data_IF_387039401306
#
_entry.id   IF_387039401306
#
_cell.length_a   1.000
_cell.length_b   1.000
_cell.length_c   1.000
_cell.angle_alpha   90.00
_cell.angle_beta   90.00
_cell.angle_gamma   90.00
#
_symmetry.space_group_name_H-M   'P 1'
#
loop_
_entity.id
_entity.type
_entity.pdbx_description
1 polymer ?
#
# COMPACT_ATOMS: atom_id res chain seq x y z
N UNK A 1 -9.54 1.70 -15.30
CA UNK A 1 -9.75 3.16 -14.58
C UNK A 1 -10.58 4.16 -15.58
N UNK A 2 -11.36 5.22 -15.54
CA UNK A 2 -11.55 6.46 -15.92
C UNK A 2 -11.31 7.42 -14.66
N UNK A 3 -10.34 8.56 -15.28
CA UNK A 3 -10.28 9.92 -14.56
C UNK A 3 -11.39 9.90 -13.52
N UNK A 4 -12.29 10.23 -14.24
CA UNK A 4 -14.00 10.13 -13.68
C UNK A 4 -13.78 9.48 -11.81
N UNK A 5 -13.69 8.53 -12.60
CA UNK A 5 -13.77 7.12 -11.14
C UNK A 5 -12.77 7.37 -10.71
N UNK A 6 -11.59 7.97 -10.64
CA UNK A 6 -10.55 8.44 -10.02
C UNK A 6 -10.63 9.66 -8.52
N UNK A 7 -11.56 10.57 -9.35
CA UNK A 7 -11.75 11.78 -8.45
C UNK A 7 -13.40 11.88 -7.88
N UNK A 8 -13.90 10.57 -7.76
CA UNK A 8 -14.90 10.62 -6.98
C UNK A 8 -15.05 11.01 -5.46
N UNK A 9 -16.34 11.54 -5.14
CA UNK A 9 -16.34 12.38 -3.48
C UNK A 9 -16.39 11.37 -2.59
N UNK A 10 -16.40 10.17 -2.73
CA UNK A 10 -16.42 9.02 -1.97
C UNK A 10 -15.37 9.14 -0.81
N UNK A 11 -14.04 9.71 -1.28
CA UNK A 11 -12.80 9.81 -0.74
C UNK A 11 -11.92 9.14 0.42
N UNK A 12 -12.32 7.58 -0.34
CA UNK A 12 -11.53 6.60 0.02
C UNK A 12 -9.77 6.37 0.07
N UNK A 13 -9.71 7.68 -0.67
CA UNK A 13 -8.31 7.85 -1.24
C UNK A 13 -7.69 9.72 -0.69
N UNK A 14 -6.62 9.73 -0.32
CA UNK A 14 -6.08 10.78 -0.06
C UNK A 14 -6.38 12.05 -1.43
N UNK A 15 -6.20 13.20 -1.52
CA UNK A 15 -5.65 13.44 -2.28
C UNK A 15 -4.94 13.30 -3.25
N UNK A 16 -3.55 13.24 -2.62
CA UNK A 16 -1.87 12.74 -2.84
C UNK A 16 -2.49 11.54 -3.50
N UNK A 17 -2.34 10.61 -3.09
CA UNK A 17 -3.12 9.52 -4.15
C UNK A 17 -3.52 9.27 -4.69
N UNK A 18 -4.62 9.85 -5.17
CA UNK A 18 -5.30 10.28 -6.11
C UNK A 18 -4.52 11.28 -7.25
N UNK A 19 -3.67 11.92 -6.97
CA UNK A 19 -2.67 12.82 -7.82
C UNK A 19 -1.34 11.88 -8.30
N UNK A 20 -1.25 10.87 -7.46
CA UNK A 20 0.38 10.12 -7.74
C UNK A 20 -0.52 9.21 -8.85
N UNK A 21 -1.48 8.34 -8.63
CA UNK A 21 -1.81 7.54 -9.31
C UNK A 21 -2.61 7.63 -10.74
N UNK A 22 -3.45 9.17 -10.83
CA UNK A 22 -3.20 9.76 -11.71
C UNK A 22 -2.21 10.01 -12.71
N UNK A 23 -0.98 11.18 -12.07
CA UNK A 23 -0.05 10.57 -12.99
C UNK A 23 0.86 9.65 -13.22
N UNK A 24 0.29 8.93 -12.54
CA UNK A 24 1.41 7.01 -12.90
C UNK A 24 0.42 6.45 -14.25
N UNK A 25 -0.50 6.75 -14.14
CA UNK A 25 -1.36 6.04 -15.16
C UNK A 25 -1.39 6.95 -17.02
N UNK A 26 -0.81 8.26 -16.70
CA UNK A 26 -0.71 9.19 -17.98
C UNK A 26 0.48 8.86 -18.12
N UNK A 27 1.80 8.49 -17.38
CA UNK A 27 2.61 8.86 -17.64
C UNK A 27 3.50 9.90 -17.55
N UNK A 28 3.13 10.84 -16.72
CA UNK A 28 3.41 12.17 -16.52
C UNK A 28 4.04 12.65 -14.92
N UNK A 29 4.38 11.38 -14.03
CA UNK A 29 5.23 11.45 -13.22
C UNK A 29 6.73 11.98 -13.50
N UNK A 30 6.78 12.97 -13.05
CA UNK A 30 8.77 13.67 -13.04
C UNK A 30 9.42 12.69 -12.92
N UNK A 31 10.90 12.17 -14.05
CA UNK A 31 11.57 11.24 -13.07
C UNK A 31 13.28 12.32 -12.76
N UNK A 32 13.41 13.34 -13.65
CA UNK A 32 14.29 14.27 -13.53
C UNK A 32 14.35 14.83 -11.95
N UNK A 33 15.83 15.16 -11.63
CA UNK A 33 16.48 15.70 -10.46
C UNK A 33 17.70 16.58 -10.86
N UNK A 34 17.92 17.13 -9.86
CA UNK A 34 19.54 17.33 -9.73
C UNK A 34 20.28 16.37 -9.51
N UNK A 35 21.74 16.12 -10.14
CA UNK A 35 22.24 15.17 -9.84
C UNK A 35 21.94 13.69 -10.41
N UNK A 36 21.49 13.32 -10.97
CA UNK A 36 20.61 12.44 -12.25
C UNK A 36 21.78 11.93 -13.21
N UNK A 37 22.81 12.81 -13.55
CA UNK A 37 23.71 12.99 -14.48
C UNK A 37 24.86 11.90 -14.86
N UNK A 38 24.75 11.52 -13.55
CA UNK A 38 26.03 10.24 -13.22
C UNK A 38 25.49 9.18 -13.36
N UNK A 39 24.29 8.66 -13.35
CA UNK A 39 23.50 7.02 -13.53
C UNK A 39 21.92 7.02 -13.78
N UNK A 40 21.80 6.62 -14.83
CA UNK A 40 20.18 6.53 -14.70
C UNK A 40 19.59 5.56 -13.50
N UNK A 41 20.24 4.55 -13.29
CA UNK A 41 19.83 3.66 -11.98
C UNK A 41 19.19 3.50 -11.23
N UNK A 42 18.22 2.61 -11.54
CA UNK A 42 17.00 3.33 -10.26
C UNK A 42 17.88 3.29 -8.75
N UNK A 43 17.96 4.15 -7.76
CA UNK A 43 18.68 4.55 -6.85
C UNK A 43 17.90 3.65 -5.63
N UNK A 44 16.51 3.77 -5.70
CA UNK A 44 15.67 3.11 -4.72
C UNK A 44 16.44 1.83 -3.26
N UNK A 45 17.36 1.13 -3.61
CA UNK A 45 17.77 0.66 -2.61
C UNK A 45 18.97 0.00 -3.64
N UNK A 46 20.00 -0.83 -2.51
CA UNK A 46 21.13 -1.51 -3.38
C UNK A 46 20.83 -2.68 -3.97
N UNK A 47 20.06 -3.19 -3.50
CA UNK A 47 19.44 -4.39 -4.15
C UNK A 47 18.97 -4.29 -5.60
N UNK A 48 18.55 -3.14 -6.72
CA UNK A 48 18.01 -2.66 -7.48
C UNK A 48 18.87 -2.80 -8.64
N UNK A 49 18.99 -3.77 -8.93
CA UNK A 49 19.84 -3.85 -10.63
C UNK A 49 19.12 -3.11 -11.73
N UNK A 50 18.45 -2.45 -11.75
CA UNK A 50 17.70 -1.50 -12.72
C UNK A 50 18.79 -0.35 -13.54
N UNK A 51 19.25 -0.66 -14.49
CA UNK A 51 20.21 0.47 -15.52
C UNK A 51 19.33 2.02 -15.51
N UNK A 52 18.36 1.33 -15.69
CA UNK A 52 17.06 2.49 -16.11
C UNK A 52 16.11 2.89 -15.17
N UNK A 53 15.95 3.91 -14.70
CA UNK A 53 14.70 4.13 -14.03
C UNK A 53 13.49 4.71 -14.90
N UNK A 54 12.74 4.07 -15.12
CA UNK A 54 11.48 4.56 -15.35
C UNK A 54 10.49 4.48 -14.47
N UNK A 55 9.44 4.95 -14.93
CA UNK A 55 8.12 4.48 -13.97
C UNK A 55 7.32 2.89 -13.87
N UNK A 56 7.70 2.25 -14.82
CA UNK A 56 7.87 0.81 -15.11
C UNK A 56 8.89 -0.10 -13.66
N UNK A 57 9.60 0.63 -13.53
CA UNK A 57 10.67 -0.05 -12.65
C UNK A 57 10.30 0.65 -11.15
N UNK A 58 10.11 1.42 -11.15
CA UNK A 58 9.70 2.11 -9.90
C UNK A 58 8.11 1.20 -9.31
N UNK A 59 7.42 1.35 -10.60
CA UNK A 59 5.87 0.85 -9.48
C UNK A 59 6.15 -1.02 -9.66
N UNK A 60 6.83 -1.37 -10.39
CA UNK A 60 6.62 -3.03 -10.83
C UNK A 60 8.05 -3.94 -10.82
N UNK A 61 8.94 -3.40 -11.16
CA UNK A 61 10.35 -4.34 -11.32
C UNK A 61 11.38 -4.19 -10.15
N UNK A 62 11.05 -3.16 -9.71
CA UNK A 62 12.19 -2.81 -8.27
C UNK A 62 11.67 -3.65 -7.25
N UNK A 63 12.66 -4.20 -6.62
CA UNK A 63 12.58 -5.10 -5.35
C UNK A 63 11.31 -4.98 -4.28
N UNK A 64 11.55 -3.62 -3.70
CA UNK A 64 10.73 -3.09 -2.77
C UNK A 64 9.59 -2.93 -3.82
N UNK A 65 9.08 -3.09 -4.96
CA UNK A 65 7.97 -3.01 -5.82
C UNK A 65 7.42 -4.44 -5.59
N UNK A 66 8.25 -5.45 -6.37
CA UNK A 66 8.00 -6.53 -5.88
C UNK A 66 7.30 -6.77 -5.18
N UNK A 67 7.91 -6.97 -3.84
CA UNK A 67 7.80 -7.77 -2.65
C UNK A 67 6.48 -6.94 -1.99
N UNK A 68 6.06 -5.66 -2.49
CA UNK A 68 4.87 -5.16 -2.06
C UNK A 68 3.56 -6.06 -2.16
N UNK A 69 3.81 -5.80 -4.26
CA UNK A 69 3.09 -6.67 -4.94
C UNK A 69 2.49 -7.86 -4.58
N UNK A 70 3.98 -8.60 -4.23
CA UNK A 70 3.56 -10.43 -3.52
C UNK A 70 2.97 -10.19 -2.12
N UNK A 71 3.10 -9.57 -1.66
CA UNK A 71 2.88 -9.42 -0.26
C UNK A 71 1.57 -8.98 -0.50
N UNK A 72 0.49 -8.39 -0.98
CA UNK A 72 -0.39 -8.32 -1.61
C UNK A 72 -1.60 -9.32 -1.73
N UNK A 73 -0.81 -9.57 -2.73
CA UNK A 73 -1.66 -10.71 -3.41
C UNK A 73 -1.26 -12.41 -2.58
N UNK A 74 -0.56 -12.19 -1.96
CA UNK A 74 -0.33 -13.01 -0.74
C UNK A 74 -1.19 -13.61 0.33
N UNK A 75 -1.93 -12.02 0.56
CA UNK A 75 -2.64 -11.93 1.34
C UNK A 75 -4.09 -12.02 1.01
N UNK A 76 -4.19 -11.97 -0.54
CA UNK A 76 -5.67 -11.83 -1.50
C UNK A 76 -5.87 -13.30 -1.73
N UNK A 77 -4.46 -13.92 -1.78
CA UNK A 77 -4.76 -16.05 -2.37
C UNK A 77 -4.60 -16.59 -1.16
N UNK A 78 -3.97 -15.93 -0.51
CA UNK A 78 -3.92 -16.63 1.15
C UNK A 78 -2.79 -17.76 0.94
N UNK A 79 -1.61 -17.65 0.24
CA UNK A 79 -0.45 -18.53 -0.13
C UNK A 79 0.77 -18.12 -0.34
N UNK A 80 2.13 -18.25 -0.63
CA UNK A 80 3.19 -17.63 -1.06
C UNK A 80 2.87 -17.30 -2.43
N UNK A 81 3.83 -16.20 -3.10
CA UNK A 81 3.48 -16.00 -4.52
C UNK A 81 4.59 -15.77 -4.72
N UNK A 82 5.08 -16.55 -6.24
CA UNK A 82 6.38 -16.39 -6.78
C UNK A 82 6.34 -15.49 -8.24
N UNK A 83 7.81 -15.28 -8.19
CA UNK A 83 7.98 -13.92 -9.88
C UNK A 83 6.93 -14.06 -10.67
N UNK A 84 6.75 -15.64 -11.17
CA UNK A 84 5.82 -15.67 -12.35
C UNK A 84 4.56 -15.62 -11.57
N UNK A 85 4.16 -15.98 -10.32
CA UNK A 85 2.74 -15.92 -10.26
C UNK A 85 2.67 -14.70 -9.94
N UNK A 86 3.19 -13.94 -9.86
CA UNK A 86 3.00 -12.21 -9.35
C UNK A 86 2.47 -11.46 -10.98
N UNK A 87 2.78 -12.28 -11.87
CA UNK A 87 2.51 -12.05 -13.28
C UNK A 87 1.09 -11.92 -13.61
N UNK A 88 0.64 -13.22 -13.36
CA UNK A 88 -1.13 -12.87 -12.86
C UNK A 88 -1.51 -11.94 -12.40
N UNK A 89 -1.36 -11.33 -11.83
CA UNK A 89 -2.08 -10.36 -11.02
C UNK A 89 -1.51 -8.86 -11.42
N UNK A 90 -0.46 -8.86 -12.53
CA UNK A 90 -0.07 -7.41 -12.78
C UNK A 90 -1.23 -6.68 -13.50
N UNK A 91 -1.90 -7.30 -14.31
CA UNK A 91 -3.30 -6.26 -14.62
C UNK A 91 -4.10 -5.91 -13.85
N UNK A 92 -4.45 -6.85 -12.77
CA UNK A 92 -5.65 -6.33 -11.62
C UNK A 92 -4.85 -5.54 -10.55
N UNK A 93 -3.77 -5.17 -10.32
CA UNK A 93 -2.70 -4.73 -9.78
C UNK A 93 -2.74 -3.24 -10.45
N UNK A 94 -2.69 -3.11 -11.72
CA UNK A 94 -2.80 -1.75 -12.77
C UNK A 94 -3.75 -1.26 -12.76
N UNK A 95 -4.40 -1.79 -12.83
CA UNK A 95 -6.15 -1.46 -13.33
C UNK A 95 -6.79 -1.35 -12.13
N UNK A 96 -6.27 -1.79 -10.11
CA UNK A 96 -6.90 -1.43 -9.31
C UNK A 96 -7.96 -2.19 -9.00
N UNK A 97 -8.21 -3.04 -9.77
CA UNK A 97 -9.61 -4.16 -9.88
C UNK A 97 -9.17 -5.25 -9.30
N UNK A 98 -9.84 -5.36 -8.46
CA UNK A 98 -9.27 -7.22 -7.69
C UNK A 98 -9.58 -8.20 -8.44
N UNK A 99 -8.61 -9.37 -8.30
CA UNK A 99 -8.87 -10.40 -8.80
C UNK A 99 -10.09 -11.23 -8.35
N UNK A 100 -10.38 -12.32 -9.22
CA UNK A 100 -11.00 -13.42 -8.60
C UNK A 100 -11.28 -13.74 -7.47
N UNK A 101 -12.56 -13.65 -6.54
CA UNK A 101 -11.97 -13.82 -4.99
C UNK A 101 -12.07 -15.50 -4.80
N UNK A 102 -10.87 -15.65 -4.12
CA UNK A 102 -10.28 -16.88 -3.41
C UNK A 102 -11.62 -17.43 -2.99
N UNK A 103 -12.14 -18.52 -3.14
CA UNK A 103 -12.85 -19.24 -1.85
C UNK A 103 -12.10 -19.64 -0.34
N UNK A 104 -10.65 -19.29 -0.42
CA UNK A 104 -10.10 -19.41 0.97
C UNK A 104 -10.05 -18.34 1.33
N UNK A 105 -10.01 -17.16 0.81
CA UNK A 105 -10.66 -15.95 1.42
C UNK A 105 -11.71 -15.55 1.96
N UNK A 106 -13.04 -15.92 1.07
CA UNK A 106 -13.96 -16.13 1.80
C UNK A 106 -14.46 -16.81 2.64
N UNK A 107 -13.60 -17.92 2.69
CA UNK A 107 -13.82 -18.74 4.32
C UNK A 107 -13.01 -17.90 5.29
N UNK A 108 -11.91 -17.35 4.83
CA UNK A 108 -11.34 -16.16 6.22
C UNK A 108 -12.66 -15.36 6.88
N UNK A 109 -12.98 -14.67 5.52
CA UNK A 109 -14.24 -13.57 6.23
C UNK A 109 -15.23 -14.38 6.49
N UNK A 110 -15.88 -15.50 6.37
CA UNK A 110 -16.91 -16.25 7.24
C UNK A 110 -16.71 -16.69 8.68
N UNK A 111 -15.31 -16.80 8.85
CA UNK A 111 -14.17 -17.17 10.32
C UNK A 111 -14.55 -15.71 11.22
N UNK A 112 -14.22 -15.05 10.43
CA UNK A 112 -14.50 -13.36 11.28
C UNK A 112 -15.55 -12.65 11.40
N UNK A 113 -16.69 -12.96 10.18
CA UNK A 113 -17.48 -12.07 10.22
C UNK A 113 -19.18 -13.54 10.52
N UNK A 114 -18.40 -14.54 10.75
CA UNK A 114 -19.72 -15.59 10.58
C UNK A 114 -20.39 -16.07 9.32
N UNK A 115 -20.20 -15.51 8.27
CA UNK A 115 -20.95 -15.85 6.59
C UNK A 115 -19.92 -14.97 5.93
N UNK A 116 -19.90 -14.94 4.65
CA UNK A 116 -19.33 -14.49 3.71
C UNK A 116 -20.84 -14.30 2.69
N UNK A 117 -21.16 -12.83 2.64
CA UNK A 117 -22.45 -12.58 1.83
C UNK A 117 -21.71 -11.85 0.23
N UNK A 118 -22.40 -11.42 -0.39
CA UNK A 118 -22.24 -10.74 -1.69
C UNK A 118 -21.26 -8.92 -1.29
N UNK A 119 -22.16 -8.50 -0.52
CA UNK A 119 -21.99 -7.34 0.28
C UNK A 119 -20.23 -6.95 1.02
N UNK A 120 -19.82 -8.67 1.29
CA UNK A 120 -18.28 -8.50 1.64
C UNK A 120 -17.53 -8.78 0.54
N UNK A 121 -17.98 -9.31 -1.02
CA UNK A 121 -17.49 -9.50 -1.56
C UNK A 121 -16.82 -7.90 -2.05
N UNK A 122 -17.88 -7.10 -2.90
CA UNK A 122 -18.24 -5.75 -3.01
C UNK A 122 -16.96 -4.90 -2.07
N UNK A 123 -17.09 -5.53 -0.47
CA UNK A 123 -16.23 -4.69 0.29
C UNK A 123 -14.57 -5.39 -0.09
N UNK A 124 -14.50 -6.35 -0.48
CA UNK A 124 -13.05 -7.12 -0.60
C UNK A 124 -12.20 -7.01 -1.91
N UNK A 125 -13.60 -6.28 -2.99
CA UNK A 125 -13.06 -5.48 -3.88
C UNK A 125 -12.81 -4.20 -3.75
N UNK A 126 -13.34 -3.08 -3.11
CA UNK A 126 -13.09 -2.16 -2.51
C UNK A 126 -11.47 -1.85 -1.53
N UNK A 127 -11.30 -3.28 -0.98
CA UNK A 127 -10.30 -3.50 -0.07
C UNK A 127 -8.86 -3.30 -1.11
N UNK A 128 -9.52 -4.49 -2.15
CA UNK A 128 -8.37 -4.22 -2.95
C UNK A 128 -7.69 -2.89 -3.84
N UNK A 129 -8.78 -2.29 -4.35
CA UNK A 129 -8.53 -0.94 -4.78
C UNK A 129 -7.53 -0.44 -3.64
N UNK A 130 -8.46 0.22 -2.43
CA UNK A 130 -7.24 0.83 -1.37
C UNK A 130 -6.24 0.24 -1.94
N UNK A 131 -5.61 -0.84 -1.51
CA UNK A 131 -4.32 -1.37 -1.32
C UNK A 131 -3.56 -1.10 -2.33
N UNK A 132 -4.11 -1.52 -3.76
CA UNK A 132 -3.76 -1.30 -4.83
C UNK A 132 -2.89 0.02 -4.92
N UNK A 133 -3.77 0.79 -5.00
CA UNK A 133 -3.40 2.33 -5.08
C UNK A 133 -2.49 2.71 -3.72
N UNK A 134 -2.43 2.06 -2.34
CA UNK A 134 -1.65 2.19 -1.20
C UNK A 134 -0.19 2.02 -2.21
N UNK A 135 -0.08 1.35 -2.41
CA UNK A 135 1.44 0.10 -2.80
C UNK A 135 1.92 1.29 -4.20
N UNK A 136 1.63 1.40 -5.43
CA UNK A 136 2.09 2.39 -5.93
C UNK A 136 2.11 3.71 -5.60
N UNK A 137 1.37 4.21 -4.31
CA UNK A 137 1.78 5.51 -3.76
C UNK A 137 3.37 5.32 -3.25
N UNK A 138 3.09 4.24 -2.09
CA UNK A 138 4.13 3.99 -1.35
C UNK A 138 5.40 4.08 -2.23
N UNK A 139 5.42 3.37 -2.97
CA UNK A 139 6.28 3.36 -4.28
C UNK A 139 7.28 4.51 -4.57
N UNK A 140 6.17 5.18 -5.03
CA UNK A 140 6.52 7.16 -5.51
C UNK A 140 7.11 7.74 -4.34
N UNK A 141 6.51 7.74 -3.43
CA UNK A 141 7.09 8.24 -1.98
C UNK A 141 8.27 8.15 -1.12
N UNK A 142 8.55 7.02 -1.18
CA UNK A 142 9.84 6.31 -0.69
C UNK A 142 11.27 6.85 -2.13
N UNK A 143 10.37 6.52 -3.15
CA UNK A 143 11.68 7.21 -4.41
C UNK A 143 12.12 8.24 -4.77
N UNK A 144 11.04 9.45 -3.94
CA UNK A 144 11.09 10.75 -3.84
C UNK A 144 11.95 11.38 -2.55
N UNK A 145 11.46 10.26 -1.15
CA UNK A 145 12.37 10.51 -0.07
C UNK A 145 13.65 10.25 -0.07
N UNK A 146 13.92 9.33 -0.66
CA UNK A 146 15.51 8.74 -1.03
C UNK A 146 16.38 10.02 -1.87
N UNK A 147 15.45 10.51 -2.52
CA UNK A 147 16.38 11.24 -4.06
C UNK A 147 16.46 13.20 -3.35
N UNK A 148 15.18 13.34 -2.55
CA UNK A 148 15.03 14.83 -2.21
C UNK A 148 15.44 15.25 -0.73
N UNK A 149 15.32 14.02 0.05
CA UNK A 149 15.72 13.75 1.30
C UNK A 149 16.76 12.84 1.98
N UNK A 150 17.14 12.42 0.88
CA UNK A 150 18.93 11.07 1.17
C UNK A 150 17.96 10.13 2.43
N UNK A 151 17.22 9.92 1.82
CA UNK A 151 16.21 8.45 2.93
C UNK A 151 16.06 7.53 2.24
N UNK A 152 17.61 6.11 2.58
CA UNK A 152 17.06 4.93 1.66
C UNK A 152 16.16 4.33 2.61
N UNK A 153 15.67 3.33 1.53
CA UNK A 153 14.92 2.05 2.19
C UNK A 153 15.57 0.58 2.07
N UNK A 154 14.34 0.02 2.57
CA UNK A 154 14.99 -1.32 2.36
C UNK A 154 13.67 -2.04 1.69
N UNK A 155 13.81 -3.74 1.62
CA UNK A 155 12.89 -4.32 0.55
C UNK A 155 11.88 -4.78 2.12
N UNK A 156 12.08 -5.08 3.07
CA UNK A 156 11.34 -5.06 4.13
C UNK A 156 10.99 -3.99 4.91
N UNK A 157 11.47 -3.01 4.84
CA UNK A 157 11.10 -1.59 5.36
C UNK A 157 9.86 -1.35 4.46
N UNK A 158 10.14 -1.47 2.83
CA UNK A 158 8.83 -1.05 1.47
C UNK A 158 7.56 -1.74 2.26
N UNK A 159 7.57 -2.75 2.60
CA UNK A 159 6.72 -3.76 3.00
C UNK A 159 5.95 -3.60 4.55
N UNK A 160 6.92 -3.16 5.11
CA UNK A 160 5.88 -2.76 6.43
C UNK A 160 5.04 -1.24 6.38
N UNK A 161 6.32 -0.18 5.77
CA UNK A 161 5.37 1.07 5.22
C UNK A 161 3.83 0.86 4.30
N UNK A 162 4.35 0.05 3.53
CA UNK A 162 2.92 -0.25 2.58
C UNK A 162 2.06 -1.12 3.30
N UNK A 163 2.45 -1.91 5.01
CA UNK A 163 1.60 -2.80 5.47
C UNK A 163 0.70 -1.39 6.45
N UNK A 164 1.70 -0.68 7.22
CA UNK A 164 1.20 0.46 8.14
C UNK A 164 0.14 1.18 7.46
N UNK A 165 0.78 1.56 6.68
CA UNK A 165 -0.21 2.70 5.80
C UNK A 165 -1.58 2.34 5.20
N UNK A 166 -1.52 0.98 4.62
CA UNK A 166 -2.24 0.54 3.63
C UNK A 166 -3.74 -0.20 5.17
N UNK A 167 -3.45 -0.68 6.32
CA UNK A 167 -4.22 -0.95 7.13
C UNK A 167 -4.59 0.50 7.81
N UNK A 168 -3.90 1.58 8.09
CA UNK A 168 -4.44 2.76 9.00
C UNK A 168 -5.33 3.00 7.35
N UNK A 169 -5.13 3.39 6.48
CA UNK A 169 -6.26 3.81 5.46
C UNK A 169 -7.22 2.88 5.16
N UNK A 170 -7.56 1.91 5.61
CA UNK A 170 -8.91 1.20 5.92
C UNK A 170 -9.37 1.50 6.86
N UNK A 171 -8.67 1.33 7.90
CA UNK A 171 -9.47 1.58 9.34
C UNK A 171 -9.44 2.94 9.13
N UNK A 172 -8.89 4.02 8.41
CA UNK A 172 -9.83 5.49 8.74
C UNK A 172 -11.10 5.13 7.99
N UNK A 173 -11.32 4.41 6.58
CA UNK A 173 -12.26 4.30 5.82
C UNK A 173 -13.58 4.10 6.43
N UNK A 174 -13.60 2.47 7.55
CA UNK A 174 -14.27 1.85 7.94
C UNK A 174 -14.59 2.56 9.23
N UNK A 175 -14.22 3.59 9.97
CA UNK A 175 -14.40 4.50 10.69
C UNK A 175 -14.87 5.35 10.44
N UNK A 176 -14.88 6.15 9.23
CA UNK A 176 -15.75 7.60 8.74
C UNK A 176 -17.13 6.36 8.38
N UNK A 177 -16.91 5.41 7.23
CA UNK A 177 -18.35 4.80 6.80
C UNK A 177 -19.23 4.74 8.21
N UNK A 178 -18.69 3.83 8.98
CA UNK A 178 -19.49 3.95 10.28
C UNK A 178 -19.98 5.46 10.88
N UNK A 179 -19.31 6.55 10.80
CA UNK A 179 -19.85 8.03 11.10
C UNK A 179 -21.48 8.38 10.86
N UNK A 180 -21.93 7.62 9.75
CA UNK A 180 -22.89 7.74 9.09
C UNK A 180 -24.07 6.53 9.15
N UNK A 181 -25.45 7.02 9.48
CA UNK A 181 -26.38 5.77 9.19
C UNK A 181 -26.77 5.52 8.03
N UNK A 182 -26.65 5.87 6.97
CA UNK A 182 -26.37 5.36 5.55
C UNK A 182 -25.31 4.46 5.20
N UNK A 183 -24.36 4.73 5.89
CA UNK A 183 -22.98 3.89 5.55
C UNK A 183 -22.70 2.76 6.39
N UNK A 184 -23.33 2.72 7.26
CA UNK A 184 -23.28 2.18 8.57
C UNK A 184 -22.70 0.51 8.60
N UNK A 185 -23.26 -0.25 7.83
CA UNK A 185 -23.18 -1.72 7.30
C UNK A 185 -21.68 -1.32 6.61
N UNK A 186 -21.74 -0.73 5.54
CA UNK A 186 -20.35 -0.77 4.55
C UNK A 186 -19.05 -0.81 5.76
N UNK A 187 -18.96 0.04 6.42
CA UNK A 187 -18.00 0.24 7.65
C UNK A 187 -18.15 -0.98 8.71
N UNK A 188 -18.79 -1.59 9.42
CA UNK A 188 -19.10 -3.06 9.08
C UNK A 188 -18.40 -3.94 8.76
N UNK A 189 -19.21 -4.18 7.68
CA UNK A 189 -18.35 -5.07 6.45
C UNK A 189 -16.95 -4.46 6.30
N UNK A 190 -15.97 -3.52 5.91
CA UNK A 190 -14.92 -3.00 6.02
C UNK A 190 -14.15 -3.45 7.14
N UNK A 191 -14.33 -3.45 8.59
CA UNK A 191 -13.68 -4.01 9.39
C UNK A 191 -13.86 -5.29 9.62
N UNK A 192 -14.97 -6.09 8.93
CA UNK A 192 -14.71 -7.99 8.67
C UNK A 192 -13.89 -8.06 8.23
N UNK A 193 -13.64 -7.57 6.55
CA UNK A 193 -12.89 -7.67 5.37
C UNK A 193 -11.14 -6.95 5.71
N UNK A 194 -11.24 -6.07 6.76
CA UNK A 194 -9.88 -6.44 7.33
C UNK A 194 -9.44 -7.38 8.23
N UNK A 195 -10.21 -7.58 9.50
CA UNK A 195 -9.94 -8.35 9.90
C UNK A 195 -9.26 -10.01 9.34
N UNK A 196 -10.23 -10.09 8.61
CA UNK A 196 -10.37 -11.78 8.02
C UNK A 196 -8.66 -11.13 7.07
N UNK A 197 -8.17 -9.87 6.55
CA UNK A 197 -7.34 -10.09 6.07
C UNK A 197 -5.58 -9.73 7.09
N UNK A 198 -5.83 -9.22 8.12
CA UNK A 198 -5.05 -9.49 9.43
C UNK A 198 -5.13 -10.79 9.70
N UNK A 199 -5.90 -11.67 9.60
CA UNK A 199 -5.41 -13.35 9.89
C UNK A 199 -3.93 -13.57 9.49
N UNK A 200 -4.01 -13.39 8.22
CA UNK A 200 -2.79 -13.71 7.21
C UNK A 200 -1.38 -13.28 8.10
N UNK A 201 -1.50 -12.31 8.61
CA UNK A 201 -0.28 -11.07 9.67
C UNK A 201 -0.28 -12.14 10.39
N UNK A 202 -1.11 -12.88 11.37
CA UNK A 202 -0.64 -13.52 12.85
C UNK A 202 -0.44 -15.08 13.05
N UNK A 203 -0.49 -15.47 11.66
CA UNK A 203 0.35 -16.90 12.11
C UNK A 203 1.25 -17.26 12.29
N UNK A 204 1.76 -18.07 13.41
CA UNK A 204 2.94 -18.30 13.61
C UNK A 204 3.81 -18.57 12.64
N UNK A 205 4.84 -17.65 12.69
CA UNK A 205 5.97 -17.97 11.88
C UNK A 205 7.16 -16.86 11.39
N UNK A 206 6.19 -15.73 11.45
CA UNK A 206 6.97 -14.28 11.23
C UNK A 206 7.54 -13.58 13.03
N UNK A 207 8.89 -14.41 13.28
CA UNK A 207 9.64 -13.39 13.98
C UNK A 207 8.77 -12.43 15.16
N UNK A 208 9.55 -13.13 16.63
CA UNK A 208 9.25 -12.00 17.37
C UNK A 208 10.09 -10.65 17.05
N UNK A 209 8.98 -9.55 16.89
CA UNK A 209 9.37 -8.11 17.61
C UNK A 209 9.91 -8.38 18.66
N UNK A 210 11.12 -8.51 18.95
CA UNK A 210 11.91 -7.64 20.24
C UNK A 210 11.61 -6.46 20.11
N UNK A 211 11.08 -5.64 20.96
CA UNK A 211 10.35 -4.21 21.77
C UNK A 211 11.38 -3.17 20.72
N UNK A 212 11.13 -2.61 19.65
CA UNK A 212 11.14 -1.55 18.96
C UNK A 212 11.12 -0.71 20.19
N UNK A 213 11.96 -0.20 20.71
CA UNK A 213 11.92 1.31 21.36
C UNK A 213 11.44 2.73 20.29
N UNK A 214 9.98 3.21 20.40
CA UNK A 214 9.58 4.79 20.06
C UNK A 214 11.04 5.73 19.51
N UNK A 215 11.57 5.24 18.45
CA UNK A 215 12.00 7.07 17.67
C UNK A 215 12.32 8.09 18.84
N UNK A 216 13.50 7.88 19.78
CA UNK A 216 13.67 9.72 20.46
C UNK A 216 13.35 10.63 19.39
N UNK A 217 12.40 11.68 20.14
CA UNK A 217 12.29 12.66 19.30
C UNK A 217 13.43 13.78 18.34
N UNK A 218 12.93 13.73 17.45
CA UNK A 218 13.64 13.96 16.85
C UNK A 218 14.47 15.40 16.62
N UNK A 219 16.15 15.61 16.98
CA UNK A 219 16.73 17.23 17.48
C UNK A 219 16.18 18.49 16.83
N UNK A 220 15.65 18.20 16.09
CA UNK A 220 14.33 19.46 15.40
C UNK A 220 13.27 19.84 16.19
N UNK A 221 12.75 18.67 17.03
CA UNK A 221 12.00 18.79 17.90
C UNK A 221 12.24 19.18 18.86
N UNK A 222 13.20 18.92 20.00
CA UNK A 222 14.11 19.23 21.08
C UNK A 222 14.19 20.55 20.77
N UNK A 223 15.00 21.23 19.67
CA UNK A 223 15.32 22.41 19.20
C UNK A 223 14.54 23.76 19.15
N UNK A 224 13.20 23.16 18.74
CA UNK A 224 12.07 23.98 18.66
C UNK A 224 11.34 24.34 19.85
N UNK A 225 11.49 23.10 21.31
CA UNK A 225 10.85 23.01 22.13
C UNK A 225 11.70 24.51 23.25
N UNK A 226 12.87 24.35 22.56
CA UNK A 226 14.01 24.71 23.98
C UNK A 226 14.27 26.40 23.35
N UNK A 227 13.93 26.67 22.04
CA UNK A 227 13.24 28.22 21.20
C UNK A 227 12.15 28.89 21.70
N UNK A 228 11.24 28.24 22.04
CA UNK A 228 9.67 28.28 22.39
C UNK A 228 9.25 28.68 23.66
N UNK A 229 10.09 28.17 24.87
CA UNK A 229 10.06 28.11 26.59
C UNK A 229 8.74 28.09 26.92
N UNK A 230 8.71 26.79 26.65
CA UNK A 230 7.63 25.63 27.79
C UNK A 230 8.39 24.88 28.48
#
# INVERSE_FOLDING_TARGET
>A
QRPKQLWSHDHPLTPYQVWAVYRMALRQLNLFFEGRQRSNSCRKTSACTQEKETQSPIFWECPCAVACWKRLARHWGGADVTDSGLLGYREYCAARQAPPIPDSLKRRVALTAGSCAAKHEDTLKRLWRVLATVCSTTQWMERNRLIFEGEPTSVEQSCVEFRVTGVRQLKAIARRDKMSPQTVEQGKLMEDCIDSFLLILEQPGQVRVSSMQLPRESPLVVMMKSSLGF
#
